data_IF_630257448875
#
_entry.id   IF_630257448875
#
_cell.length_a   1.000
_cell.length_b   1.000
_cell.length_c   1.000
_cell.angle_alpha   90.00
_cell.angle_beta   90.00
_cell.angle_gamma   90.00
#
_symmetry.space_group_name_H-M   'P 1'
#
loop_
_entity.id
_entity.type
_entity.pdbx_description
1 polymer ?
#
# COMPACT_ATOMS: atom_id res chain seq x y z
N UNK A 1 11.64 11.83 33.60
CA UNK A 1 11.15 10.23 33.05
C UNK A 1 10.21 10.75 32.49
N UNK A 2 10.31 11.37 30.94
CA UNK A 2 9.07 11.53 29.92
C UNK A 2 8.81 9.92 29.96
N UNK A 3 6.75 10.11 30.07
CA UNK A 3 6.62 8.54 29.91
C UNK A 3 6.97 8.83 28.14
N UNK A 4 6.98 7.26 27.60
CA UNK A 4 6.93 7.30 25.78
C UNK A 4 5.75 7.25 25.83
N UNK A 5 5.02 7.55 25.03
CA UNK A 5 3.53 7.30 24.74
C UNK A 5 3.69 6.00 23.85
N UNK A 6 3.09 4.99 24.79
CA UNK A 6 3.57 3.59 23.83
C UNK A 6 2.80 3.59 22.49
N UNK A 7 3.41 2.93 21.36
CA UNK A 7 3.03 2.69 20.74
C UNK A 7 1.82 1.92 20.02
N UNK A 8 0.51 2.12 20.12
CA UNK A 8 -0.70 1.56 19.74
C UNK A 8 -1.29 0.43 18.24
N UNK A 9 -0.95 -0.80 18.28
CA UNK A 9 -1.06 -1.77 17.56
C UNK A 9 -2.55 -2.36 17.38
N UNK A 10 -3.21 -1.76 16.16
CA UNK A 10 -4.41 -2.36 16.36
C UNK A 10 -4.73 -3.29 15.00
N UNK A 11 -4.86 -4.72 15.24
CA UNK A 11 -4.51 -5.50 14.03
C UNK A 11 -6.33 -5.04 13.18
N UNK A 12 -5.87 -5.29 11.71
CA UNK A 12 -6.57 -5.27 11.14
C UNK A 12 -7.20 -6.81 10.15
N UNK A 13 -7.34 -7.42 10.76
CA UNK A 13 -7.38 -9.02 10.42
C UNK A 13 -8.18 -9.16 9.29
N UNK A 14 -7.79 -10.37 8.34
CA UNK A 14 -8.04 -10.61 6.87
C UNK A 14 -9.84 -11.10 7.33
N UNK A 15 -9.90 -12.01 8.37
CA UNK A 15 -11.86 -12.34 8.62
C UNK A 15 -12.19 -11.58 8.58
N UNK A 16 -11.81 -10.05 9.20
CA UNK A 16 -12.83 -8.62 9.29
C UNK A 16 -13.07 -7.73 8.50
N UNK A 17 -11.93 -8.03 6.89
CA UNK A 17 -12.03 -7.15 6.06
C UNK A 17 -13.44 -7.30 5.28
N UNK A 18 -13.83 -6.87 4.41
CA UNK A 18 -15.27 -6.77 3.62
C UNK A 18 -14.75 -7.84 2.38
N UNK A 19 -15.40 -8.58 2.26
CA UNK A 19 -15.00 -9.62 1.25
C UNK A 19 -16.15 -9.61 -0.02
N UNK A 20 -15.62 -9.76 -1.29
CA UNK A 20 -16.96 -10.02 -2.54
C UNK A 20 -16.13 -10.84 -3.58
N UNK A 21 -17.11 -11.66 -3.93
CA UNK A 21 -16.76 -12.91 -5.08
C UNK A 21 -18.23 -12.47 -6.10
N UNK A 22 -17.39 -11.93 -7.41
CA UNK A 22 -17.92 -11.16 -9.00
C UNK A 22 -17.67 -12.29 -9.72
N UNK A 23 -17.29 -13.74 -9.56
CA UNK A 23 -16.21 -15.29 -10.49
C UNK A 23 -15.30 -14.60 -11.35
N UNK A 24 -15.05 -13.34 -11.67
CA UNK A 24 -14.38 -13.00 -12.18
C UNK A 24 -13.51 -12.13 -11.69
N UNK A 25 -14.04 -11.61 -10.29
CA UNK A 25 -13.35 -10.43 -9.29
C UNK A 25 -13.18 -11.25 -7.96
N UNK A 26 -12.35 -11.37 -7.59
CA UNK A 26 -12.18 -12.21 -5.71
C UNK A 26 -11.39 -10.78 -5.01
N UNK A 27 -12.04 -9.64 -3.96
CA UNK A 27 -11.74 -8.80 -3.51
C UNK A 27 -11.80 -8.79 -1.89
N UNK A 28 -10.86 -8.36 -1.12
CA UNK A 28 -11.26 -8.10 0.12
C UNK A 28 -10.96 -6.41 0.19
N UNK A 29 -11.62 -5.77 1.12
CA UNK A 29 -11.83 -4.14 1.26
C UNK A 29 -11.14 -4.19 2.67
N UNK A 30 -10.16 -3.50 3.05
CA UNK A 30 -9.53 -2.93 4.47
C UNK A 30 -10.54 -1.84 4.71
N UNK A 31 -10.87 -1.14 3.57
CA UNK A 31 -11.73 0.12 4.20
C UNK A 31 -13.64 0.33 3.64
N UNK A 32 -14.18 0.64 3.87
CA UNK A 32 -14.92 0.54 3.41
C UNK A 32 -15.41 1.36 1.98
N UNK A 33 -15.82 -0.26 1.10
CA UNK A 33 -15.80 0.53 -0.61
C UNK A 33 -16.96 -0.71 -1.05
N UNK A 34 -17.57 -0.24 -2.23
CA UNK A 34 -18.49 -0.69 -2.94
C UNK A 34 -19.71 -1.30 -2.03
N UNK A 35 -20.04 -2.71 -1.41
CA UNK A 35 -21.17 -2.72 -1.02
C UNK A 35 -20.99 -2.76 0.38
N UNK A 36 -19.58 -2.91 0.60
CA UNK A 36 -19.10 -3.11 2.09
C UNK A 36 -19.11 -1.94 2.70
N UNK A 37 -19.62 -1.83 4.37
CA UNK A 37 -20.08 -0.71 4.70
C UNK A 37 -19.50 -0.74 6.58
N UNK A 38 -18.32 -0.59 6.82
CA UNK A 38 -18.28 -0.53 8.16
C UNK A 38 -17.88 0.98 8.64
N UNK A 39 -18.77 1.72 9.64
CA UNK A 39 -18.50 2.95 10.15
C UNK A 39 -16.91 2.97 10.77
N UNK A 40 -16.70 2.09 11.33
CA UNK A 40 -14.96 2.18 12.13
C UNK A 40 -13.72 1.71 10.80
N UNK A 41 -14.11 1.46 9.78
CA UNK A 41 -13.26 1.52 8.89
C UNK A 41 -13.66 1.88 7.57
N UNK A 42 -13.31 3.50 7.43
CA UNK A 42 -14.29 4.32 6.59
C UNK A 42 -12.90 4.63 5.69
N UNK A 43 -11.74 5.10 6.43
CA UNK A 43 -10.55 5.27 6.33
C UNK A 43 -9.78 5.11 7.29
N UNK A 44 -8.18 5.51 7.13
CA UNK A 44 -7.04 5.64 8.42
C UNK A 44 -6.00 6.58 7.83
N UNK A 45 -5.74 8.09 8.08
CA UNK A 45 -5.46 8.87 7.98
C UNK A 45 -5.82 9.35 6.84
N UNK A 46 -4.98 9.62 5.59
CA UNK A 46 -5.18 10.11 4.31
C UNK A 46 -5.75 8.35 3.16
N UNK A 47 -5.00 7.58 4.01
CA UNK A 47 -5.82 6.24 3.31
C UNK A 47 -7.36 5.94 3.22
N UNK A 48 -7.51 6.04 2.18
CA UNK A 48 -9.48 5.85 1.80
C UNK A 48 -9.91 4.34 1.23
N UNK A 49 -8.68 3.85 1.00
CA UNK A 49 -9.18 2.44 -0.24
C UNK A 49 -7.73 1.17 0.32
N UNK A 50 -7.68 0.27 0.45
CA UNK A 50 -7.00 -0.47 -0.05
C UNK A 50 -7.82 -2.22 -0.09
N UNK A 51 -7.90 -2.24 -1.63
CA UNK A 51 -8.26 -3.31 -2.03
C UNK A 51 -7.48 -4.16 -2.33
N UNK A 52 -7.49 -5.41 -2.22
CA UNK A 52 -6.67 -6.79 -2.89
C UNK A 52 -7.71 -7.64 -3.45
N UNK A 53 -7.39 -7.59 -4.84
CA UNK A 53 -7.71 -8.18 -5.97
C UNK A 53 -7.78 -9.42 -6.62
N UNK A 54 -8.05 -10.33 -7.30
CA UNK A 54 -7.80 -11.40 -7.83
C UNK A 54 -8.57 -11.20 -8.88
N UNK A 55 -8.18 -10.99 -10.05
CA UNK A 55 -8.97 -10.40 -11.58
C UNK A 55 -8.37 -11.51 -12.64
N UNK A 56 -9.55 -12.35 -12.71
CA UNK A 56 -9.27 -13.56 -13.42
C UNK A 56 -9.11 -13.18 -14.76
N UNK A 57 -8.42 -13.48 -15.93
CA UNK A 57 -7.41 -13.69 -17.16
C UNK A 57 -8.16 -13.56 -18.28
N UNK A 58 -7.94 -11.76 -18.85
CA UNK A 58 -9.15 -11.29 -19.98
C UNK A 58 -10.31 -10.83 -19.51
N UNK A 59 -10.22 -10.43 -17.82
CA UNK A 59 -11.32 -9.92 -17.06
C UNK A 59 -10.99 -8.42 -17.40
N UNK A 60 -11.65 -7.35 -16.12
CA UNK A 60 -11.14 -6.45 -15.49
C UNK A 60 -12.23 -5.48 -15.44
N UNK A 61 -11.59 -4.13 -15.27
CA UNK A 61 -13.01 -3.04 -14.85
C UNK A 61 -12.90 -2.30 -15.98
N UNK A 62 -14.13 -2.13 -16.78
CA UNK A 62 -14.16 -1.46 -18.05
C UNK A 62 -13.90 0.31 -17.60
N UNK A 63 -14.24 1.28 -18.40
CA UNK A 63 -13.83 2.49 -18.66
C UNK A 63 -14.63 2.83 -17.07
N UNK A 64 -14.23 3.62 -16.41
CA UNK A 64 -14.81 4.38 -15.12
C UNK A 64 -13.90 5.54 -14.96
N UNK A 65 -14.35 6.63 -14.12
CA UNK A 65 -14.08 7.91 -14.24
C UNK A 65 -14.12 7.79 -12.19
N UNK A 66 -12.63 8.67 -12.11
CA UNK A 66 -12.20 9.42 -10.96
C UNK A 66 -11.70 10.56 -10.98
N UNK A 67 -12.03 10.64 -9.41
CA UNK A 67 -11.42 12.12 -9.41
C UNK A 67 -10.85 12.31 -7.92
N UNK A 68 -10.07 13.71 -7.48
CA UNK A 68 -9.65 14.19 -6.30
C UNK A 68 -9.41 12.67 -5.50
N UNK A 69 -8.70 11.65 -5.77
CA UNK A 69 -8.00 10.97 -5.10
C UNK A 69 -6.59 10.85 -5.98
N UNK A 70 -5.53 10.20 -4.96
CA UNK A 70 -4.43 9.71 -5.52
C UNK A 70 -4.51 8.19 -5.69
N UNK A 71 -4.23 7.23 -6.64
CA UNK A 71 -4.72 6.25 -7.34
C UNK A 71 -3.38 5.34 -7.49
N UNK A 72 -3.45 4.33 -6.92
CA UNK A 72 -2.12 3.68 -7.35
C UNK A 72 -2.14 2.00 -7.20
N UNK A 73 -2.19 1.43 -7.77
CA UNK A 73 -2.15 -0.10 -8.12
C UNK A 73 -0.22 -0.47 -7.98
N UNK A 74 -0.51 -1.71 -6.83
CA UNK A 74 0.83 -2.42 -6.74
C UNK A 74 0.26 -3.94 -7.48
N UNK A 75 1.15 -4.46 -8.36
CA UNK A 75 0.95 -5.78 -9.12
C UNK A 75 1.99 -6.60 -7.89
N UNK A 76 1.05 -7.77 -7.33
CA UNK A 76 1.61 -8.81 -7.04
C UNK A 76 1.73 -10.04 -7.98
N UNK A 77 0.95 -10.10 -8.78
CA UNK A 77 1.09 -11.30 -9.85
C UNK A 77 0.44 -11.12 -10.75
N UNK A 78 0.75 -11.74 -12.02
CA UNK A 78 0.23 -11.32 -13.25
C UNK A 78 0.72 -10.20 -14.22
N UNK A 79 -0.23 -9.48 -15.18
CA UNK A 79 0.01 -8.64 -15.46
C UNK A 79 -1.41 -7.90 -15.60
N UNK A 80 -1.47 -6.18 -15.68
CA UNK A 80 -2.84 -5.67 -15.53
C UNK A 80 -1.96 -4.80 -17.03
N UNK A 81 -3.31 -4.50 -18.26
CA UNK A 81 -3.29 -3.80 -19.54
C UNK A 81 -4.37 -2.89 -18.77
N UNK A 82 -3.67 -1.08 -18.61
CA UNK A 82 -3.59 -0.42 -17.94
C UNK A 82 -3.92 0.70 -19.57
N UNK A 83 -5.22 1.36 -19.37
CA UNK A 83 -5.47 2.72 -20.54
C UNK A 83 -6.17 3.57 -20.00
N UNK A 84 -5.75 4.90 -20.07
CA UNK A 84 -6.52 6.23 -19.67
C UNK A 84 -6.72 7.33 -20.36
N UNK A 85 -7.48 8.38 -20.28
CA UNK A 85 -7.82 9.95 -20.88
C UNK A 85 -6.65 10.52 -21.38
N UNK A 86 -5.68 10.08 -20.39
CA UNK A 86 -3.97 10.95 -20.78
C UNK A 86 -3.66 10.54 -22.00
N UNK A 87 -4.34 9.20 -22.70
CA UNK A 87 -3.19 9.11 -23.65
C UNK A 87 -2.69 7.45 -23.20
N UNK A 88 -2.24 7.16 -22.09
CA UNK A 88 -1.47 6.14 -21.45
C UNK A 88 -2.15 4.61 -21.71
N UNK A 89 -1.30 3.98 -22.65
CA UNK A 89 -1.59 2.32 -23.08
C UNK A 89 -0.23 1.69 -22.39
N UNK A 90 -0.49 0.76 -21.26
CA UNK A 90 0.87 -0.07 -20.46
C UNK A 90 0.29 -1.22 -20.29
N UNK A 91 1.34 -1.99 -20.29
CA UNK A 91 1.07 -3.74 -19.69
C UNK A 91 1.71 -3.60 -18.41
N UNK A 92 1.06 -3.43 -17.50
CA UNK A 92 1.70 -3.61 -16.36
C UNK A 92 2.05 -5.05 -15.27
N UNK A 93 3.49 -5.70 -15.07
CA UNK A 93 3.26 -6.72 -14.44
C UNK A 93 4.08 -6.63 -12.83
N UNK A 94 4.35 -7.71 -12.57
CA UNK A 94 4.66 -8.32 -11.05
C UNK A 94 6.07 -7.14 -10.67
N UNK A 95 5.49 -6.47 -9.49
CA UNK A 95 6.76 -5.33 -9.02
C UNK A 95 6.60 -4.09 -9.67
N UNK A 96 5.47 -3.81 -10.74
CA UNK A 96 5.04 -2.33 -11.00
C UNK A 96 4.27 -1.63 -9.93
N UNK A 97 4.58 -0.45 -9.95
CA UNK A 97 3.63 0.51 -9.38
C UNK A 97 3.02 1.26 -10.38
N UNK A 98 1.49 1.51 -10.37
CA UNK A 98 1.06 2.27 -11.80
C UNK A 98 0.42 3.59 -10.62
N UNK A 99 0.53 4.69 -10.70
CA UNK A 99 0.22 5.80 -10.04
C UNK A 99 -0.97 6.75 -11.33
N UNK A 100 -1.57 7.56 -10.44
CA UNK A 100 -2.68 8.10 -11.07
C UNK A 100 -3.20 9.04 -10.11
N UNK A 101 -2.57 10.83 -9.99
CA UNK A 101 -3.37 11.30 -9.47
C UNK A 101 -5.13 11.53 -10.16
N UNK A 102 -6.17 11.80 -9.99
CA UNK A 102 -6.94 12.01 -10.31
C UNK A 102 -7.44 13.27 -10.51
N UNK A 103 -7.18 14.05 -9.57
CA UNK A 103 -7.40 15.92 -9.66
C UNK A 103 -8.92 15.90 -10.13
N UNK A 104 -8.72 16.59 -11.85
CA UNK A 104 -10.04 17.31 -11.88
C UNK A 104 -10.40 16.35 -12.36
N UNK A 105 -10.44 15.16 -12.98
CA UNK A 105 -10.67 14.15 -13.45
C UNK A 105 -10.19 13.33 -14.38
N UNK A 106 -10.29 11.83 -14.31
CA UNK A 106 -9.52 10.91 -15.29
C UNK A 106 -10.36 9.56 -15.61
N UNK A 107 -10.23 9.13 -16.88
CA UNK A 107 -11.17 7.89 -16.79
C UNK A 107 -10.36 6.85 -17.02
N UNK A 108 -10.21 5.32 -16.80
CA UNK A 108 -9.54 4.28 -17.18
C UNK A 108 -10.09 3.75 -17.44
N UNK A 109 -9.49 2.15 -17.76
CA UNK A 109 -9.84 0.68 -17.86
C UNK A 109 -8.54 0.06 -17.36
N UNK A 110 -8.75 -1.05 -16.70
CA UNK A 110 -7.96 -2.08 -15.95
C UNK A 110 -7.73 -3.50 -16.28
N UNK A 111 -7.49 -3.92 -17.80
CA UNK A 111 -7.42 -5.78 -17.66
C UNK A 111 -6.93 -6.85 -17.33
N UNK A 112 -6.85 -7.35 -16.66
CA UNK A 112 -5.97 -8.98 -16.17
C UNK A 112 -5.34 -9.24 -17.69
N UNK A 113 -3.90 -9.18 -18.05
CA UNK A 113 -3.44 -10.15 -19.41
C UNK A 113 -4.54 -11.49 -19.57
N UNK A 114 -4.27 -12.04 -20.73
CA UNK A 114 -4.79 -13.66 -21.14
C UNK A 114 -3.82 -14.35 -21.06
N UNK A 115 -2.24 -14.37 -20.16
CA UNK A 115 -2.09 -15.54 -20.10
C UNK A 115 -1.97 -16.21 -18.42
N UNK A 116 -2.49 -15.30 -17.42
CA UNK A 116 -2.94 -15.73 -16.01
C UNK A 116 -3.83 -14.73 -15.77
N UNK A 117 -4.57 -14.73 -14.52
CA UNK A 117 -4.86 -13.91 -13.27
C UNK A 117 -4.01 -13.13 -12.91
N UNK A 118 -4.46 -11.83 -13.05
CA UNK A 118 -3.57 -10.57 -12.52
C UNK A 118 -3.69 -10.50 -10.48
N UNK A 119 -3.04 -10.80 -9.67
CA UNK A 119 -3.31 -10.35 -8.11
C UNK A 119 -3.15 -8.58 -8.13
N UNK A 120 -3.48 -7.80 -7.48
CA UNK A 120 -3.10 -6.37 -7.03
C UNK A 120 -3.72 -6.16 -5.84
N UNK A 121 -2.94 -5.05 -5.49
CA UNK A 121 -3.25 -4.19 -4.03
C UNK A 121 -3.80 -2.82 -4.91
N UNK A 122 -4.87 -2.64 -4.58
CA UNK A 122 -5.49 -0.96 -5.18
C UNK A 122 -5.73 0.02 -3.92
N UNK A 123 -4.95 1.21 -4.19
CA UNK A 123 -4.52 1.87 -3.19
C UNK A 123 -5.39 3.37 -3.43
N UNK A 124 -5.90 4.08 -2.57
CA UNK A 124 -6.67 5.26 -2.47
C UNK A 124 -5.99 6.37 -1.27
N UNK A 125 -5.30 7.56 -1.54
CA UNK A 125 -5.06 8.32 -1.10
C UNK A 125 -6.03 9.69 -0.94
N UNK A 126 -6.36 10.39 0.04
CA UNK A 126 -6.48 11.54 -0.01
C UNK A 126 -5.81 12.71 0.00
N UNK A 127 -5.57 13.24 -1.11
CA UNK A 127 -4.91 14.65 -1.14
C UNK A 127 -4.83 15.94 -0.50
N UNK A 128 -3.98 16.23 -0.22
CA UNK A 128 -3.94 17.65 0.70
C UNK A 128 -4.41 18.62 -0.01
N UNK A 129 -4.27 18.28 -1.12
CA UNK A 129 -5.18 19.55 -2.31
C UNK A 129 -6.08 19.36 -3.30
N UNK A 130 -7.21 20.30 -3.04
CA UNK A 130 -8.07 19.63 -4.32
C UNK A 130 -7.78 20.27 -5.66
N UNK A 131 -8.29 19.79 -6.79
CA UNK A 131 -8.48 19.84 -7.96
C UNK A 131 -7.54 20.30 -8.99
N UNK A 132 -6.42 19.52 -7.99
CA UNK A 132 -4.75 19.08 -8.90
C UNK A 132 -4.88 19.14 -10.60
N UNK A 133 -4.07 18.98 -11.06
CA UNK A 133 -3.90 18.85 -12.56
C UNK A 133 -3.57 16.85 -12.69
N UNK A 134 -4.98 16.30 -13.72
CA UNK A 134 -4.31 14.67 -13.60
C UNK A 134 -2.83 14.45 -14.05
N UNK A 135 -2.54 13.53 -13.60
CA UNK A 135 -1.34 13.03 -13.61
C UNK A 135 -0.90 11.55 -13.35
N UNK A 136 0.02 11.12 -14.24
CA UNK A 136 0.44 9.61 -14.04
C UNK A 136 1.55 9.22 -13.86
N UNK A 137 2.09 8.05 -12.90
CA UNK A 137 3.73 7.73 -13.30
C UNK A 137 3.62 5.78 -13.13
N UNK A 138 4.46 5.30 -13.71
CA UNK A 138 4.83 3.98 -13.44
C UNK A 138 6.38 4.11 -13.29
N UNK A 139 6.37 2.97 -12.11
CA UNK A 139 7.93 2.23 -11.98
C UNK A 139 7.90 0.87 -12.00
N UNK A 140 8.78 0.30 -11.85
CA UNK A 140 9.65 -0.70 -11.87
C UNK A 140 10.23 -1.31 -10.77
N UNK A 141 9.36 -1.97 -9.81
CA UNK A 141 10.81 -2.42 -8.67
C UNK A 141 10.79 -3.92 -8.66
N UNK A 142 11.53 -4.33 -9.46
CA UNK A 142 11.98 -5.85 -9.24
C UNK A 142 11.80 -6.87 -7.84
N UNK A 143 11.67 -7.76 -7.92
CA UNK A 143 11.77 -8.43 -6.27
C UNK A 143 12.91 -8.28 -5.58
N UNK A 144 14.03 -8.44 -6.03
CA UNK A 144 15.73 -8.13 -5.63
C UNK A 144 15.60 -6.53 -4.68
N UNK A 145 15.04 -5.69 -5.57
CA UNK A 145 15.31 -4.47 -5.49
C UNK A 145 14.51 -4.38 -3.47
N UNK A 146 13.56 -5.03 -3.30
CA UNK A 146 12.44 -5.21 -2.36
C UNK A 146 12.97 -6.00 -0.84
N UNK A 147 14.36 -7.36 -1.55
CA UNK A 147 14.54 -8.41 -0.99
C UNK A 147 15.51 -8.16 0.70
N UNK A 148 15.10 -8.45 1.48
CA UNK A 148 15.48 -7.98 2.82
C UNK A 148 15.48 -6.36 2.90
N UNK A 149 15.07 -5.36 2.09
CA UNK A 149 15.18 -4.23 2.33
C UNK A 149 13.45 -3.90 2.37
N UNK A 150 13.31 -2.82 3.16
CA UNK A 150 12.20 -1.91 3.54
C UNK A 150 12.35 -0.38 1.89
N UNK A 151 11.75 -0.74 1.13
CA UNK A 151 11.79 -0.54 -0.59
C UNK A 151 10.82 0.93 -0.48
N UNK A 152 11.51 2.23 0.13
CA UNK A 152 10.32 3.64 -0.63
C UNK A 152 10.29 3.62 -1.78
N UNK A 153 8.99 3.66 -2.29
CA UNK A 153 8.11 3.71 -3.72
C UNK A 153 7.90 5.12 -4.07
N UNK A 154 6.75 5.80 -2.61
CA UNK A 154 6.06 7.13 -3.09
C UNK A 154 6.64 7.77 -2.14
N UNK A 155 6.97 9.45 -1.95
CA UNK A 155 7.11 10.21 -1.31
C UNK A 155 6.25 11.48 -1.07
N UNK A 156 6.33 11.84 -0.08
CA UNK A 156 5.65 13.15 -0.25
C UNK A 156 6.34 14.08 -1.36
N UNK A 157 5.34 14.88 -2.18
CA UNK A 157 6.30 15.69 -3.54
C UNK A 157 7.34 16.85 -2.84
N UNK A 158 6.64 17.27 -1.37
CA UNK A 158 7.47 18.08 -0.44
C UNK A 158 9.17 17.97 -0.57
N UNK A 159 9.27 16.84 -0.39
CA UNK A 159 10.76 16.35 -0.48
C UNK A 159 11.24 16.40 -2.12
N UNK A 160 11.04 16.80 -2.76
CA UNK A 160 11.34 16.55 -4.07
C UNK A 160 12.31 17.87 -4.34
N UNK A 161 11.79 19.20 -3.94
CA UNK A 161 12.07 20.46 -4.03
C UNK A 161 12.24 21.10 -5.38
N UNK A 162 13.13 21.62 -6.32
CA UNK A 162 13.13 22.10 -7.30
C UNK A 162 13.59 20.86 -8.41
N UNK A 163 13.73 19.41 -8.00
CA UNK A 163 13.77 18.39 -8.40
C UNK A 163 12.20 18.03 -9.21
N UNK A 164 10.84 18.17 -8.25
CA UNK A 164 9.54 18.09 -8.64
C UNK A 164 9.29 17.65 -10.50
N UNK A 165 9.87 18.84 -11.04
CA UNK A 165 9.28 18.74 -12.42
C UNK A 165 10.02 18.25 -13.19
N UNK A 166 11.24 17.83 -12.70
CA UNK A 166 11.96 16.50 -13.74
C UNK A 166 11.93 15.05 -13.31
N UNK A 167 11.21 14.97 -12.48
CA UNK A 167 10.58 13.74 -12.04
C UNK A 167 10.27 12.97 -13.41
N UNK A 168 10.62 11.84 -13.93
CA UNK A 168 10.34 10.97 -15.01
C UNK A 168 8.79 10.52 -15.27
N UNK A 169 8.11 10.52 -15.66
CA UNK A 169 6.88 9.81 -15.51
C UNK A 169 6.45 8.45 -15.70
N UNK A 170 7.87 7.56 -16.65
CA UNK A 170 7.12 6.59 -16.90
C UNK A 170 8.86 6.31 -17.63
N UNK A 171 9.12 4.92 -17.52
CA UNK A 171 10.58 4.24 -17.77
C UNK A 171 11.53 4.77 -15.90
N UNK A 172 11.37 5.14 -15.57
CA UNK A 172 12.08 5.84 -13.95
C UNK A 172 12.23 4.04 -13.13
N UNK A 173 13.27 3.49 -13.65
CA UNK A 173 14.04 2.94 -12.65
C UNK A 173 13.94 3.02 -11.52
N UNK A 174 13.34 2.99 -10.56
CA UNK A 174 13.54 2.98 -9.37
C UNK A 174 13.40 4.07 -8.18
N UNK A 175 12.99 5.19 -9.12
CA UNK A 175 12.67 6.30 -8.80
C UNK A 175 11.52 6.75 -7.72
N UNK A 176 11.79 7.75 -6.91
CA UNK A 176 10.35 7.60 -6.52
C UNK A 176 9.35 8.77 -6.71
N UNK A 177 7.91 8.17 -6.81
CA UNK A 177 6.50 9.04 -7.08
C UNK A 177 6.60 9.72 -5.96
N UNK A 178 6.17 10.69 -6.61
CA UNK A 178 5.68 12.01 -6.12
C UNK A 178 4.37 12.05 -5.55
N UNK A 179 4.08 12.08 -4.24
CA UNK A 179 2.64 12.21 -4.02
C UNK A 179 1.85 13.17 -3.33
N UNK A 180 1.28 14.09 -3.51
CA UNK A 180 0.40 15.39 -3.16
C UNK A 180 0.00 15.41 -1.48
N UNK A 181 0.05 14.55 -0.58
CA UNK A 181 0.21 13.96 0.69
C UNK A 181 0.95 13.74 1.55
N UNK A 182 0.65 14.06 2.83
CA UNK A 182 1.71 13.59 3.69
C UNK A 182 1.70 11.54 3.93
N UNK A 183 2.09 11.49 3.08
CA UNK A 183 2.60 9.60 3.07
C UNK A 183 3.75 8.70 2.61
N UNK A 184 4.45 8.46 3.04
CA UNK A 184 5.16 7.41 2.27
C UNK A 184 4.58 5.78 2.17
N UNK A 185 5.35 5.52 0.72
CA UNK A 185 4.64 4.05 0.55
C UNK A 185 5.84 3.19 0.94
N UNK A 186 5.68 2.27 0.92
CA UNK A 186 7.06 0.85 1.33
C UNK A 186 6.93 -0.50 0.68
N UNK A 187 7.09 -1.50 -0.10
CA UNK A 187 6.93 -2.95 -0.16
C UNK A 187 8.35 -3.23 0.55
N UNK A 188 8.09 -4.60 0.88
CA UNK A 188 9.45 -5.43 1.45
C UNK A 188 8.69 -6.59 0.55
N UNK A 189 9.88 -7.69 0.57
CA UNK A 189 9.96 -9.26 0.65
C UNK A 189 10.71 -9.60 1.54
N UNK A 190 10.35 -10.50 2.84
CA UNK A 190 11.47 -11.10 3.36
C UNK A 190 11.40 -12.84 3.22
N UNK A 191 12.70 -12.81 2.36
CA UNK A 191 12.52 -14.25 1.59
C UNK A 191 12.63 -16.06 3.23
N UNK A 192 13.37 -15.57 3.52
CA UNK A 192 13.85 -16.62 4.47
C UNK A 192 13.08 -16.30 5.76
N UNK A 193 13.15 -17.39 6.72
CA UNK A 193 12.63 -17.33 8.36
C UNK A 193 13.79 -16.39 9.05
N UNK A 194 13.54 -15.36 10.07
CA UNK A 194 14.04 -14.22 10.29
C UNK A 194 14.96 -12.97 9.83
N UNK A 195 14.79 -13.77 8.72
CA UNK A 195 14.65 -12.42 8.01
C UNK A 195 14.03 -10.90 8.33
N UNK A 196 14.57 -9.43 8.56
CA UNK A 196 14.13 -8.76 8.86
C UNK A 196 13.98 -7.62 8.83
N UNK A 197 13.42 -6.21 8.21
CA UNK A 197 13.73 -5.15 8.40
C UNK A 197 12.84 -3.95 9.25
N UNK A 198 13.59 -2.72 9.21
CA UNK A 198 13.37 -1.66 10.35
C UNK A 198 12.62 -0.54 9.87
N UNK A 199 11.98 0.37 10.49
CA UNK A 199 11.44 1.73 9.74
C UNK A 199 11.74 2.56 10.93
N UNK A 200 11.99 3.89 10.74
CA UNK A 200 11.57 5.00 11.73
C UNK A 200 10.63 5.91 11.37
N UNK A 201 9.37 6.36 12.52
CA UNK A 201 9.15 7.18 11.58
C UNK A 201 9.26 8.44 11.43
N UNK A 202 8.97 8.96 9.86
CA UNK A 202 9.45 9.98 9.73
C UNK A 202 9.53 11.38 10.33
N UNK A 203 10.55 12.16 10.44
CA UNK A 203 10.31 13.72 11.11
C UNK A 203 10.10 14.40 10.48
N UNK A 204 9.18 15.48 10.40
CA UNK A 204 9.38 16.52 9.48
C UNK A 204 10.24 18.06 9.91
N UNK A 205 10.68 18.62 9.10
CA UNK A 205 11.46 19.74 8.99
C UNK A 205 10.99 20.65 10.23
N UNK A 206 11.25 21.41 11.18
CA UNK A 206 10.46 22.19 12.36
C UNK A 206 9.88 21.25 13.19
N UNK A 207 10.47 20.10 13.54
CA UNK A 207 9.61 19.52 14.30
C UNK A 207 10.81 19.01 15.75
N UNK A 208 11.76 19.91 15.45
CA UNK A 208 12.89 19.71 16.51
C UNK A 208 12.47 20.04 17.81
N UNK A 209 11.94 21.02 18.00
CA UNK A 209 11.37 21.56 19.02
C UNK A 209 10.22 21.46 19.79
N UNK A 210 9.56 20.17 19.10
CA UNK A 210 8.54 19.79 19.46
C UNK A 210 8.76 18.64 20.77
N UNK A 211 8.46 18.76 22.33
CA UNK A 211 8.84 17.68 23.32
C UNK A 211 8.43 16.60 22.92
N UNK A 212 7.25 16.56 22.33
CA UNK A 212 6.20 15.45 22.05
C UNK A 212 6.73 14.57 20.74
N UNK A 213 7.64 14.80 19.76
CA UNK A 213 6.86 14.59 18.31
C UNK A 213 5.64 14.94 17.71
N UNK A 214 5.77 15.36 16.61
CA UNK A 214 4.16 14.73 15.66
C UNK A 214 3.79 13.21 15.83
N UNK A 215 2.39 13.34 16.10
CA UNK A 215 1.68 12.21 15.75
C UNK A 215 1.83 11.36 14.40
N UNK A 216 1.58 10.07 14.01
CA UNK A 216 2.10 9.45 13.33
C UNK A 216 1.55 8.21 13.13
N UNK A 217 0.82 7.98 11.30
CA UNK A 217 0.13 6.67 11.44
C UNK A 217 1.06 5.60 10.59
N UNK A 218 0.92 4.99 11.18
CA UNK A 218 1.33 3.51 10.49
C UNK A 218 0.37 2.40 10.12
N UNK A 219 0.15 1.94 8.96
CA UNK A 219 -0.40 0.86 8.40
C UNK A 219 0.37 -0.24 7.66
N UNK A 220 0.77 -1.61 7.78
CA UNK A 220 0.95 -2.62 7.13
C UNK A 220 -0.22 -3.44 6.74
N UNK A 221 0.19 -4.07 5.36
CA UNK A 221 -0.47 -4.87 4.95
C UNK A 221 -0.08 -6.02 4.21
N UNK A 222 -0.31 -7.32 4.96
CA UNK A 222 0.21 -8.42 4.63
C UNK A 222 -0.19 -9.31 3.18
N UNK A 223 0.63 -9.44 1.97
CA UNK A 223 -0.09 -9.62 0.82
C UNK A 223 -0.51 -11.33 1.23
N UNK A 224 -1.63 -11.21 0.41
CA UNK A 224 -1.91 -13.25 -0.14
C UNK A 224 -1.50 -13.63 -1.09
N UNK A 225 -0.08 -13.79 -0.75
CA UNK A 225 1.04 -14.62 -1.65
C UNK A 225 0.57 -15.88 -2.28
N UNK A 226 -0.26 -16.82 -1.30
CA UNK A 226 -0.65 -18.06 -1.60
C UNK A 226 -2.15 -17.93 -2.37
N UNK A 227 -2.42 -16.92 -2.74
CA UNK A 227 -3.37 -16.34 -3.93
C UNK A 227 -4.77 -16.37 -2.69
N UNK A 228 -5.86 -15.14 -3.29
CA UNK A 228 -6.94 -15.06 -2.78
C UNK A 228 -7.69 -15.95 -2.67
N UNK A 229 -8.26 -16.10 -1.37
CA UNK A 229 -9.22 -17.41 -1.10
C UNK A 229 -10.69 -16.96 -0.30
N UNK A 230 -11.84 -17.76 -0.82
CA UNK A 230 -12.57 -17.46 -0.13
C UNK A 230 -12.24 -17.03 1.51
N UNK A 231 -13.52 -16.10 1.91
CA UNK A 231 -13.12 -15.57 3.52
C UNK A 231 -14.14 -17.03 4.26
N UNK A 232 -14.46 -17.62 4.09
CA UNK A 232 -14.60 -19.02 4.69
C UNK A 232 -13.13 -19.94 5.07
N UNK A 233 -12.35 -19.53 3.88
CA UNK A 233 -11.05 -20.90 4.06
C UNK A 233 -10.47 -20.54 4.68
N UNK A 234 -10.03 -19.16 5.36
CA UNK A 234 -9.01 -19.17 6.91
C UNK A 234 -7.78 -18.60 6.35
N UNK A 235 -6.85 -18.24 6.90
CA UNK A 235 -5.32 -17.96 6.19
C UNK A 235 -4.68 -19.76 5.91
N UNK A 236 -3.61 -20.10 4.83
CA UNK A 236 -3.49 -20.64 4.93
C UNK A 236 -2.36 -21.44 5.68
N UNK A 237 -2.50 -22.40 6.09
CA UNK A 237 -2.04 -23.66 6.87
C UNK A 237 -0.33 -23.43 6.38
N UNK A 238 0.63 -23.08 7.31
CA UNK A 238 1.79 -22.69 6.55
C UNK A 238 2.24 -21.30 5.52
N UNK A 239 1.03 -20.71 5.49
CA UNK A 239 1.51 -19.65 5.34
C UNK A 239 2.56 -18.33 5.56
N UNK A 240 2.99 -17.16 4.54
CA UNK A 240 3.65 -16.07 5.04
C UNK A 240 2.95 -15.37 6.46
N UNK A 241 4.07 -15.96 7.64
CA UNK A 241 3.80 -14.80 8.71
C UNK A 241 4.92 -13.70 9.01
N UNK A 242 4.41 -12.36 9.46
CA UNK A 242 5.38 -11.50 9.85
C UNK A 242 5.09 -11.14 11.55
N UNK A 243 5.90 -11.04 11.92
CA UNK A 243 6.33 -9.65 13.32
C UNK A 243 6.34 -8.79 13.38
N UNK A 244 5.50 -8.23 13.51
CA UNK A 244 5.82 -6.25 14.34
C UNK A 244 6.06 -6.48 15.51
N UNK A 245 7.44 -5.92 15.81
CA UNK A 245 7.59 -5.03 16.85
C UNK A 245 7.70 -3.25 17.41
N UNK A 246 7.03 -3.12 17.86
CA UNK A 246 7.54 -1.94 18.74
C UNK A 246 8.73 -1.77 19.34
N UNK A 247 8.76 -0.75 19.37
CA UNK A 247 10.72 0.24 20.14
C UNK A 247 9.74 -0.67 21.87
N UNK A 248 8.85 -0.38 22.45
CA UNK A 248 8.64 -0.74 23.45
C UNK A 248 8.64 -2.04 24.18
N UNK A 249 8.87 -3.09 23.11
CA UNK A 249 8.61 -4.40 23.34
C UNK A 249 7.27 -5.20 22.72
N UNK A 250 5.94 -4.29 22.68
CA UNK A 250 4.82 -4.70 22.10
C UNK A 250 5.20 -5.49 20.86
N UNK A 251 4.16 -6.40 20.51
CA UNK A 251 4.34 -7.05 19.62
C UNK A 251 3.11 -7.64 18.94
N UNK A 252 3.06 -7.72 17.81
CA UNK A 252 2.06 -8.07 16.76
C UNK A 252 2.28 -9.09 16.01
N UNK A 253 1.53 -10.49 15.75
CA UNK A 253 1.47 -11.52 14.31
C UNK A 253 1.10 -11.01 13.41
N UNK A 254 1.71 -11.14 12.17
CA UNK A 254 0.41 -10.94 10.83
C UNK A 254 0.05 -12.34 10.07
N UNK A 255 -0.55 -12.85 9.67
CA UNK A 255 -1.06 -13.88 8.74
C UNK A 255 -1.29 -13.07 7.26
N UNK A 256 -1.14 -13.84 6.31
CA UNK A 256 -2.08 -13.54 4.99
C UNK A 256 -3.22 -12.77 4.73
N UNK A 257 -2.65 -11.70 4.15
CA UNK A 257 -4.53 -10.91 3.89
C UNK A 257 -4.70 -9.42 5.61
N UNK A 258 -3.88 -9.85 6.63
CA UNK A 258 -3.99 -9.10 7.32
C UNK A 258 -2.96 -7.81 7.60
N UNK A 259 -4.35 -6.63 8.32
CA UNK A 259 -2.82 -5.13 8.43
C UNK A 259 -3.01 -5.72 9.96
N UNK A 260 -2.35 -4.20 10.24
CA UNK A 260 -2.00 -3.83 11.37
C UNK A 260 -1.91 -2.03 10.97
N UNK A 261 -2.90 -1.60 11.76
CA UNK A 261 -3.29 0.24 12.17
C UNK A 261 -2.13 0.21 13.27
N UNK A 262 -1.15 1.39 13.22
CA UNK A 262 -0.06 1.77 13.99
C UNK A 262 -0.48 3.48 14.28
N UNK A 263 -0.46 3.27 15.79
CA UNK A 263 -0.60 4.94 15.95
C UNK A 263 1.31 5.11 16.89
N UNK A 264 1.23 6.25 16.54
CA UNK A 264 2.50 6.55 17.23
C UNK A 264 3.00 8.02 16.93
N UNK A 265 4.33 8.48 17.07
CA UNK A 265 5.09 9.86 16.82
C UNK A 265 6.08 9.41 16.25
N UNK A 266 6.59 10.84 15.81
CA UNK A 266 7.77 11.05 14.92
C UNK A 266 8.80 10.05 15.50
N UNK A 267 9.78 9.63 14.74
CA UNK A 267 10.88 9.10 15.23
C UNK A 267 10.87 7.57 16.49
N UNK A 268 9.67 7.05 16.38
CA UNK A 268 9.30 6.07 17.15
C UNK A 268 9.78 4.71 15.84
N UNK A 269 10.26 3.72 16.57
CA UNK A 269 10.44 2.50 15.34
C UNK A 269 9.88 1.12 15.64
N UNK A 270 9.78 0.46 14.44
CA UNK A 270 9.21 -0.92 14.30
C UNK A 270 10.24 -1.67 13.40
N UNK A 271 10.00 -2.90 13.98
CA UNK A 271 10.80 -3.94 12.95
C UNK A 271 9.88 -5.14 12.57
N UNK A 272 9.75 -5.80 11.58
CA UNK A 272 9.02 -6.68 10.61
C UNK A 272 10.07 -7.54 10.41
N UNK A 273 9.68 -8.57 10.89
CA UNK A 273 10.32 -9.96 10.95
C UNK A 273 9.61 -11.25 10.40
N UNK A 274 9.79 -11.93 9.58
CA UNK A 274 10.03 -13.05 8.89
C UNK A 274 9.84 -14.29 9.88
N UNK A 275 8.34 -14.56 10.23
CA UNK A 275 8.25 -15.75 11.73
C UNK A 275 7.64 -16.88 10.91
N UNK A 276 7.17 -16.92 9.44
CA UNK A 276 6.43 -17.89 9.48
C UNK A 276 7.62 -18.93 8.21
N UNK A 277 7.22 -19.74 7.14
CA UNK A 277 7.86 -20.67 6.51
C UNK A 277 8.11 -20.01 5.63
N UNK A 278 7.15 -19.55 4.89
CA UNK A 278 7.20 -18.85 3.50
C UNK A 278 7.65 -17.74 3.40
N UNK A 279 8.49 -16.94 1.93
CA UNK A 279 8.37 -15.76 1.64
C UNK A 279 6.87 -14.52 2.13
N UNK A 280 7.72 -13.34 2.80
CA UNK A 280 6.65 -12.64 3.46
C UNK A 280 6.79 -11.47 2.37
N UNK A 281 5.35 -11.14 1.81
CA UNK A 281 5.52 -9.62 1.06
C UNK A 281 4.65 -8.74 1.47
N UNK A 282 4.98 -7.73 1.95
CA UNK A 282 3.90 -6.69 2.51
C UNK A 282 4.76 -5.40 1.64
N UNK A 283 3.53 -4.14 2.25
CA UNK A 283 3.51 -2.63 2.15
C UNK A 283 3.22 -2.39 3.32
N UNK A 284 4.02 -1.16 3.32
CA UNK A 284 3.88 -0.54 4.59
C UNK A 284 3.77 1.24 4.33
N UNK A 285 2.79 1.40 4.98
CA UNK A 285 2.74 3.11 4.69
C UNK A 285 3.21 4.36 6.10
N UNK A 286 3.98 5.09 6.28
CA UNK A 286 4.61 6.19 7.42
C UNK A 286 3.43 7.20 6.88
N UNK A 287 2.64 8.01 7.61
CA UNK A 287 1.45 9.08 7.20
C UNK A 287 1.41 9.69 8.43
N UNK A 288 1.04 11.20 8.16
CA UNK A 288 0.15 11.94 9.19
C UNK A 288 -0.95 11.72 9.91
N UNK A 289 -0.97 11.63 10.81
CA UNK A 289 -2.42 11.85 11.54
C UNK A 289 -3.47 13.37 11.28
N UNK A 290 -4.24 12.90 10.19
CA UNK A 290 -4.95 14.26 9.80
C UNK A 290 -6.65 13.72 10.02
#
# INVERSE_FOLDING_TARGET
>A
MSKSTAMKLIPRLSSTRGYADHGWLRTYHTFSFANYYSPADMSYGPLRVINEDNIARSKGFDTHHHREFEIFTYITRGEIIHKDSLGNVEVLKRGDVQYTSAGTGISHSEYAGNKSDASILQIWVKPDEARLRPTYYTRHHPEDSKAGVLKKIISPRENFGDKLASVPKQDGKEELIPIPADVEFFASILKEKGDSVSHTFTKKAGSENLDRGRKRLGLIQLVMSSGIRKKTEGAPEGGAKVKVTAEDGSEQVLEEGDGLKIETKEGSQLTFENVGDRSAEFVFFDMADK
#
